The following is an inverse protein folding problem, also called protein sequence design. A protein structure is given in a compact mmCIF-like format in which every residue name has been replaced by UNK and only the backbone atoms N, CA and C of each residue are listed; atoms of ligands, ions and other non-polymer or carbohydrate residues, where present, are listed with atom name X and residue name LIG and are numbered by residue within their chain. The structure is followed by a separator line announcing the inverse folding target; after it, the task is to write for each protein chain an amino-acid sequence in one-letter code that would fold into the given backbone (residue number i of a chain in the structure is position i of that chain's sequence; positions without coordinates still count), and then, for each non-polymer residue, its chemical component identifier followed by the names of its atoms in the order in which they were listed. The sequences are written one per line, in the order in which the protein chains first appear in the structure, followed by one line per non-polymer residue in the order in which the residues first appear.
data_IF_305056966344
#
_entry.id   IF_305056966344
#
_cell.length_a   1.000
_cell.length_b   1.000
_cell.length_c   1.000
_cell.angle_alpha   90.00
_cell.angle_beta   90.00
_cell.angle_gamma   90.00
#
_symmetry.space_group_name_H-M   'P 1'
#
loop_
_entity.id
_entity.type
_entity.pdbx_description
1 polymer ?
#
# COMPACT_ATOMS: atom_id res chain seq x y z
N UNK A 1 23.82 -32.86 -14.61
CA UNK A 1 22.88 -32.05 -14.64
C UNK A 1 22.62 -31.56 -12.96
N UNK A 2 23.14 -30.87 -12.28
CA UNK A 2 23.27 -31.06 -10.85
C UNK A 2 21.50 -30.86 -10.21
N UNK A 3 21.15 -31.12 -9.92
CA UNK A 3 19.66 -31.25 -9.38
C UNK A 3 20.00 -30.54 -8.29
N UNK A 4 19.01 -29.32 -7.81
CA UNK A 4 19.40 -28.18 -6.87
C UNK A 4 18.58 -28.78 -5.82
N UNK A 5 18.55 -29.31 -4.99
CA UNK A 5 18.43 -30.22 -3.66
C UNK A 5 18.08 -28.75 -2.51
N UNK A 6 16.94 -27.92 -3.18
CA UNK A 6 16.32 -26.59 -2.56
C UNK A 6 15.58 -27.66 -1.22
N UNK A 7 16.20 -27.80 0.09
CA UNK A 7 15.21 -28.48 1.46
C UNK A 7 13.94 -27.80 1.24
N UNK A 8 12.56 -28.26 1.60
CA UNK A 8 11.87 -27.64 2.10
C UNK A 8 11.85 -26.69 2.69
N UNK A 9 11.37 -25.08 2.38
CA UNK A 9 11.49 -24.29 3.24
C UNK A 9 10.75 -24.64 4.52
N UNK A 10 11.03 -24.47 5.98
CA UNK A 10 10.53 -24.73 7.23
C UNK A 10 9.15 -23.45 7.16
N UNK A 11 8.07 -24.15 7.63
CA UNK A 11 6.73 -23.42 7.91
C UNK A 11 7.24 -21.82 8.72
N UNK A 12 7.80 -22.33 9.72
CA UNK A 12 8.44 -20.79 10.18
C UNK A 12 9.34 -20.10 9.17
N UNK A 13 9.77 -20.10 9.08
CA UNK A 13 10.25 -19.25 7.34
C UNK A 13 9.75 -19.10 6.36
N UNK A 14 8.76 -19.57 5.98
CA UNK A 14 7.85 -19.36 5.01
C UNK A 14 6.79 -18.14 5.72
N UNK A 15 6.29 -18.63 6.85
CA UNK A 15 5.60 -17.28 7.66
C UNK A 15 6.21 -15.97 7.88
N UNK A 16 7.63 -16.21 8.27
CA UNK A 16 8.24 -15.01 8.26
C UNK A 16 8.28 -14.16 7.02
N UNK A 17 8.88 -15.23 5.84
CA UNK A 17 8.68 -14.10 4.81
C UNK A 17 7.53 -13.92 4.08
N UNK A 18 6.75 -14.80 4.29
CA UNK A 18 4.80 -13.69 4.30
C UNK A 18 4.57 -12.70 5.03
N UNK A 19 5.09 -12.78 6.24
CA UNK A 19 5.28 -11.65 7.78
C UNK A 19 5.74 -10.26 6.97
N UNK A 20 7.11 -10.49 6.45
CA UNK A 20 7.71 -9.18 5.74
C UNK A 20 6.95 -8.93 4.61
N UNK A 21 6.63 -9.73 3.38
CA UNK A 21 6.24 -9.15 2.19
C UNK A 21 4.70 -8.48 2.71
N UNK A 22 3.85 -8.83 3.93
CA UNK A 22 2.51 -8.56 3.98
C UNK A 22 3.29 -7.09 4.76
N UNK A 23 4.63 -6.67 5.44
CA UNK A 23 4.87 -5.20 6.31
C UNK A 23 4.92 -4.37 5.19
N UNK A 24 5.78 -4.86 3.90
CA UNK A 24 5.92 -4.30 2.97
C UNK A 24 5.08 -3.61 1.65
N UNK A 25 3.88 -4.71 1.67
CA UNK A 25 2.58 -3.99 0.84
C UNK A 25 2.20 -3.52 1.85
N UNK A 26 2.04 -3.52 2.80
CA UNK A 26 1.10 -2.37 3.86
C UNK A 26 2.04 -1.33 3.78
N UNK A 27 2.74 -1.03 3.64
CA UNK A 27 3.73 0.12 3.86
C UNK A 27 3.62 0.71 2.47
N UNK A 28 3.00 0.30 1.43
CA UNK A 28 2.85 0.71 0.36
C UNK A 28 1.46 1.31 0.23
N UNK A 29 0.59 0.30 0.88
CA UNK A 29 -0.77 0.74 0.48
C UNK A 29 -1.09 2.10 1.74
N UNK A 30 0.35 2.26 2.89
CA UNK A 30 0.34 3.68 3.65
C UNK A 30 0.51 4.84 2.91
N UNK A 31 1.29 4.68 2.03
CA UNK A 31 2.21 5.62 1.10
C UNK A 31 0.66 6.32 0.30
N UNK A 32 0.26 5.37 -0.19
CA UNK A 32 -0.93 5.78 -1.25
C UNK A 32 -1.91 6.81 -0.19
N UNK A 33 -2.46 6.06 0.88
CA UNK A 33 -3.17 6.89 1.33
C UNK A 33 -3.22 7.76 2.24
N UNK A 34 -1.79 8.14 2.53
CA UNK A 34 -1.21 9.56 2.62
C UNK A 34 -1.21 10.35 2.03
N UNK A 35 -1.21 9.84 0.36
CA UNK A 35 -0.95 10.77 -0.65
C UNK A 35 -2.47 11.54 -1.09
N UNK A 36 -3.34 10.62 -0.72
CA UNK A 36 -4.74 11.02 -0.23
C UNK A 36 -5.25 12.01 0.73
N UNK A 37 -4.92 11.88 1.48
CA UNK A 37 -4.76 12.82 2.43
C UNK A 37 -3.91 13.88 2.34
N UNK A 38 -3.28 13.96 1.90
CA UNK A 38 -1.96 15.16 1.63
C UNK A 38 -3.28 16.06 0.13
N UNK A 39 -3.80 15.65 -0.53
CA UNK A 39 -4.09 15.94 -1.46
C UNK A 39 -6.24 16.78 -1.23
N UNK A 40 -6.63 15.65 0.20
CA UNK A 40 -7.69 16.36 0.72
C UNK A 40 -8.02 17.15 1.52
N UNK A 41 -5.52 16.93 2.05
CA UNK A 41 -5.57 19.03 2.75
C UNK A 41 -5.78 20.13 1.58
N UNK A 42 -5.13 19.61 0.90
CA UNK A 42 -4.97 20.87 -0.30
C UNK A 42 -6.06 21.29 -0.59
N UNK A 43 -7.19 20.35 -1.32
CA UNK A 43 -8.49 20.66 -1.64
C UNK A 43 -9.15 21.01 -0.18
N UNK A 44 -9.06 20.79 0.83
CA UNK A 44 -9.73 21.71 1.59
C UNK A 44 -9.80 23.08 2.10
N UNK A 45 -10.94 23.94 2.22
CA UNK A 45 -10.71 25.36 1.58
C UNK A 45 -9.96 25.68 3.26
N UNK A 46 -8.97 26.24 3.29
CA UNK A 46 -8.08 26.28 4.84
C UNK A 46 -8.58 28.09 4.55
N UNK A 47 -9.61 28.34 5.94
CA UNK A 47 -9.85 30.03 5.48
C UNK A 47 -8.43 30.61 6.33
N UNK A 48 -7.66 30.61 6.20
CA UNK A 48 -6.51 31.27 6.69
C UNK A 48 -6.06 32.46 5.71
N UNK A 49 -6.91 33.99 5.42
CA UNK A 49 -5.94 34.64 5.36
C UNK A 49 -4.60 35.19 6.03
N UNK A 50 -3.23 35.91 5.28
CA UNK A 50 -3.09 36.86 4.55
C UNK A 50 -2.81 36.84 3.06
N UNK A 51 -2.99 38.17 2.23
CA UNK A 51 -3.66 37.76 1.56
C UNK A 51 -2.48 38.11 -0.15
N UNK A 52 -1.09 37.64 -0.23
CA UNK A 52 -0.20 37.12 -0.72
C UNK A 52 -0.28 35.35 -2.32
N UNK A 53 -0.75 34.80 -1.77
CA UNK A 53 -0.76 33.92 -2.74
C UNK A 53 -2.15 32.83 -2.68
N UNK A 54 -2.92 32.94 -3.24
CA UNK A 54 -4.06 32.47 -3.42
C UNK A 54 -3.61 31.45 -4.90
N UNK A 55 -3.17 30.33 -4.24
CA UNK A 55 -3.05 29.18 -5.10
C UNK A 55 -4.86 28.78 -5.15
N UNK A 56 -5.49 29.30 -6.18
CA UNK A 56 -6.70 28.83 -6.95
C UNK A 56 -6.48 27.29 -7.66
N UNK A 57 -6.54 26.46 -7.03
CA UNK A 57 -6.85 25.55 -7.93
C UNK A 57 -8.30 25.44 -8.54
N UNK A 58 -8.36 25.20 -9.67
CA UNK A 58 -9.96 24.53 -10.36
C UNK A 58 -9.89 23.11 -9.93
N UNK A 59 -11.37 22.57 -9.85
CA UNK A 59 -11.11 20.67 -9.37
C UNK A 59 -10.97 20.59 -10.71
N UNK A 60 -10.80 20.88 -11.56
CA UNK A 60 -10.23 20.20 -13.50
C UNK A 60 -8.89 19.81 -12.90
N UNK A 61 -7.97 20.96 -12.25
CA UNK A 61 -6.21 21.02 -12.24
C UNK A 61 -5.57 19.82 -11.90
N UNK A 62 -6.84 18.96 -10.81
CA UNK A 62 -5.94 17.76 -9.98
C UNK A 62 -6.19 17.03 -10.18
N UNK A 63 -7.84 16.91 -11.52
CA UNK A 63 -8.11 15.29 -11.88
C UNK A 63 -7.32 14.09 -12.07
N UNK A 64 -6.38 14.60 -12.82
CA UNK A 64 -5.36 13.51 -13.58
C UNK A 64 -4.61 13.14 -12.59
N UNK A 65 -4.45 13.36 -11.28
CA UNK A 65 -3.75 13.58 -9.99
C UNK A 65 -4.61 12.66 -9.00
N UNK A 66 -5.66 13.11 -8.95
CA UNK A 66 -6.52 12.19 -7.90
C UNK A 66 -7.19 11.07 -9.12
N UNK A 67 -7.13 10.66 -10.41
CA UNK A 67 -6.96 9.33 -10.60
C UNK A 67 -5.83 8.85 -10.92
N UNK A 68 -4.82 8.93 -10.62
CA UNK A 68 -3.24 8.68 -10.29
C UNK A 68 -3.50 7.76 -9.05
N UNK A 69 -3.64 8.48 -7.70
CA UNK A 69 -3.77 7.93 -6.54
C UNK A 69 -4.88 7.37 -6.42
N UNK A 70 -5.80 7.36 -7.26
CA UNK A 70 -7.05 6.69 -6.46
C UNK A 70 -6.53 4.90 -7.52
N UNK A 71 -6.06 4.87 -8.68
CA UNK A 71 -5.76 3.60 -8.64
C UNK A 71 -4.55 3.10 -8.57
N UNK A 72 -3.36 4.20 -7.58
CA UNK A 72 -2.80 3.24 -7.35
C UNK A 72 -2.62 3.05 -5.76
N UNK A 73 -4.11 3.41 -5.17
CA UNK A 73 -4.72 3.19 -3.67
C UNK A 73 -5.34 1.79 -3.80
N UNK A 74 -6.12 1.63 -5.41
CA UNK A 74 -6.50 -0.17 -5.78
C UNK A 74 -5.59 -0.77 -6.00
N UNK A 75 -4.36 -0.57 -6.88
CA UNK A 75 -3.23 -1.31 -6.80
C UNK A 75 -2.60 -2.01 -5.37
N UNK A 76 -2.29 -0.82 -4.54
CA UNK A 76 -2.00 -1.60 -3.21
C UNK A 76 -2.89 -2.46 -2.52
N UNK A 77 -3.88 -2.57 -2.90
CA UNK A 77 -4.91 -3.49 -2.03
C UNK A 77 -4.70 -4.65 -1.71
N UNK A 78 -4.86 -5.14 -3.73
CA UNK A 78 -4.61 -6.65 -3.84
C UNK A 78 -3.87 -7.54 -2.96
N UNK A 79 -2.45 -6.89 -3.68
CA UNK A 79 -1.25 -7.32 -2.88
C UNK A 79 -0.95 -7.58 -1.33
N UNK A 80 -1.43 -6.76 -0.50
CA UNK A 80 -1.93 -6.94 0.94
C UNK A 80 -2.79 -8.00 0.97
N UNK A 81 -4.13 -8.51 0.44
CA UNK A 81 -4.99 -9.15 0.95
C UNK A 81 -4.14 -10.52 0.85
N UNK A 82 -3.78 -10.58 -0.35
CA UNK A 82 -3.12 -11.87 -1.15
C UNK A 82 -1.82 -12.08 0.13
N UNK A 83 -0.96 -11.03 0.22
CA UNK A 83 -0.08 -11.47 1.67
C UNK A 83 -1.30 -12.08 2.78
N UNK A 84 -1.75 -11.47 3.45
CA UNK A 84 -2.68 -11.95 4.35
C UNK A 84 -2.93 -13.13 4.18
N UNK A 85 -3.58 -13.95 2.69
CA UNK A 85 -3.99 -14.84 2.71
C UNK A 85 -2.88 -15.98 2.72
N UNK A 86 -1.90 -15.57 2.51
CA UNK A 86 -0.17 -16.82 1.98
C UNK A 86 -0.25 -17.01 3.74
N UNK A 87 0.00 -15.54 4.46
CA UNK A 87 0.24 -15.77 6.34
C UNK A 87 -0.37 -16.54 6.53
N UNK A 88 -1.50 -16.50 6.57
CA UNK A 88 -3.16 -17.26 7.17
C UNK A 88 -2.13 -18.89 6.91
N UNK A 89 -2.43 -18.86 5.63
CA UNK A 89 -1.98 -20.66 5.06
C UNK A 89 -0.51 -20.69 5.59
N UNK A 90 0.23 -20.39 5.77
CA UNK A 90 1.48 -20.35 6.12
C UNK A 90 1.84 -20.82 8.06
N UNK A 91 0.44 -19.98 8.81
CA UNK A 91 0.59 -20.12 10.15
C UNK A 91 -0.27 -21.75 9.97
N UNK A 92 -1.61 -21.37 9.51
CA UNK A 92 -2.34 -22.86 9.15
C UNK A 92 -1.16 -24.05 9.14
N UNK A 93 -0.31 -23.95 8.50
CA UNK A 93 0.61 -25.00 8.57
C UNK A 93 1.63 -25.72 10.01
N UNK A 94 1.53 -24.83 10.77
CA UNK A 94 2.32 -24.84 11.74
C UNK A 94 1.44 -25.33 13.41
N UNK A 95 0.06 -25.59 12.89
CA UNK A 95 -0.74 -25.70 14.22
C UNK A 95 -1.32 -27.40 14.16
N UNK A 96 -0.40 -28.12 13.05
CA UNK A 96 -0.75 -29.59 12.52
C UNK A 96 0.72 -29.89 12.90
#
# INVERSE_FOLDING_TARGET
MAKSNRAPVSPLRKASLSAVQLDDDFCNLKRALRAVTCLEGLLTPIYLTPPHEQFSFEPGDLRALVAVINAEVVRCTEPVDASIRSLRKALKHKVH
#
